data_IF_327430390202
#
_entry.id   IF_327430390202
#
_cell.length_a   1.000
_cell.length_b   1.000
_cell.length_c   1.000
_cell.angle_alpha   90.00
_cell.angle_beta   90.00
_cell.angle_gamma   90.00
#
_symmetry.space_group_name_H-M   'P 1'
#
loop_
_entity.id
_entity.type
_entity.pdbx_description
1 polymer ?
#
# COMPACT_ATOMS: atom_id res chain seq x y z
N UNK A 1 -7.67 2.58 24.11
CA UNK A 1 -9.26 1.94 23.44
C UNK A 1 -8.80 1.28 22.29
N UNK A 2 -8.46 -0.06 22.66
CA UNK A 2 -7.73 -0.89 21.05
C UNK A 2 -9.45 -1.48 20.25
N UNK A 3 -9.39 0.12 19.39
CA UNK A 3 -10.51 -0.40 18.18
C UNK A 3 -9.69 -1.78 17.28
N UNK A 4 -10.18 -2.86 17.81
CA UNK A 4 -9.55 -4.23 16.69
C UNK A 4 -10.13 -3.77 15.49
N UNK A 5 -8.96 -3.48 14.28
CA UNK A 5 -10.16 -3.32 13.24
C UNK A 5 -10.82 -4.81 12.75
N UNK A 6 -12.01 -4.80 12.88
CA UNK A 6 -12.58 -6.45 12.41
C UNK A 6 -12.47 -6.69 11.52
N UNK A 7 -11.46 -7.66 10.92
CA UNK A 7 -11.27 -8.78 10.08
C UNK A 7 -12.46 -9.35 9.59
N UNK A 8 -13.31 -8.59 8.28
CA UNK A 8 -14.65 -9.19 7.64
C UNK A 8 -13.66 -10.65 6.86
N UNK A 9 -13.98 -11.88 6.86
CA UNK A 9 -13.02 -12.70 5.61
C UNK A 9 -13.85 -12.91 4.93
N UNK A 10 -14.65 -11.96 4.20
CA UNK A 10 -15.35 -12.27 2.78
C UNK A 10 -14.88 -11.59 1.41
N UNK A 11 -14.97 -12.63 0.42
CA UNK A 11 -15.00 -12.45 -0.96
C UNK A 11 -16.26 -10.89 -1.01
N UNK A 12 -15.65 -9.64 -0.72
CA UNK A 12 -16.65 -8.24 -1.09
C UNK A 12 -17.42 -8.11 -2.05
N UNK A 13 -17.90 -8.30 -1.80
CA UNK A 13 -19.56 -8.14 -3.16
C UNK A 13 -18.69 -6.42 -3.36
N UNK A 14 -18.78 -5.92 -4.93
CA UNK A 14 -18.71 -4.50 -4.92
C UNK A 14 -19.82 -3.55 -4.27
N UNK A 15 -21.06 -4.22 -4.06
CA UNK A 15 -21.73 -3.43 -2.59
C UNK A 15 -21.48 -3.10 -1.72
N UNK A 16 -20.87 -4.06 -0.65
CA UNK A 16 -19.75 -4.00 0.27
C UNK A 16 -18.69 -2.96 0.24
N UNK A 17 -18.03 -2.91 -0.67
CA UNK A 17 -17.17 -2.11 -1.10
C UNK A 17 -17.66 -0.61 -1.26
N UNK A 18 -17.98 -0.10 -2.23
CA UNK A 18 -18.56 0.74 -2.38
C UNK A 18 -19.67 1.46 -0.81
N UNK A 19 -20.34 0.91 -0.33
CA UNK A 19 -20.93 0.99 1.05
C UNK A 19 -19.95 1.54 1.78
N UNK A 20 -18.70 0.75 2.34
CA UNK A 20 -17.74 0.91 2.95
C UNK A 20 -17.22 2.66 2.73
N UNK A 21 -16.50 2.85 1.34
CA UNK A 21 -15.90 3.59 0.84
C UNK A 21 -17.26 4.74 0.81
N UNK A 22 -18.24 4.64 0.60
CA UNK A 22 -19.40 5.98 0.84
C UNK A 22 -19.31 6.42 2.00
N UNK A 23 -19.44 5.26 3.46
CA UNK A 23 -19.78 5.38 4.56
C UNK A 23 -18.70 6.18 5.66
N UNK A 24 -17.37 5.74 5.38
CA UNK A 24 -15.94 5.45 6.15
C UNK A 24 -14.77 6.18 5.24
N UNK A 25 -15.00 6.84 4.12
CA UNK A 25 -14.24 7.04 3.19
C UNK A 25 -12.73 6.08 2.59
N UNK A 26 -13.18 4.74 3.42
CA UNK A 26 -11.93 3.87 2.84
C UNK A 26 -12.95 2.53 2.73
N UNK A 27 -11.97 1.51 2.45
CA UNK A 27 -12.26 0.25 2.47
C UNK A 27 -11.04 -0.80 3.16
N UNK A 28 -11.24 -1.57 3.66
CA UNK A 28 -9.94 -2.29 4.08
C UNK A 28 -9.31 -3.60 3.25
N UNK A 29 -8.64 -3.91 3.09
CA UNK A 29 -8.24 -5.39 2.59
C UNK A 29 -7.21 -6.45 2.80
N UNK A 30 -7.73 -6.72 3.89
CA UNK A 30 -6.98 -7.98 4.62
C UNK A 30 -6.07 -8.83 3.95
N UNK A 31 -5.12 -9.28 4.36
CA UNK A 31 -4.49 -10.19 3.69
C UNK A 31 -4.37 -10.26 2.09
N UNK A 32 -4.02 -8.88 1.71
CA UNK A 32 -3.81 -8.80 0.24
C UNK A 32 -2.77 -9.50 -0.30
N UNK A 33 -1.26 -9.37 0.57
CA UNK A 33 -0.36 -9.70 0.65
C UNK A 33 0.22 -10.80 1.19
N UNK A 34 1.07 -11.95 1.14
CA UNK A 34 1.16 -12.94 1.75
C UNK A 34 2.33 -11.99 2.70
N UNK A 35 2.19 -12.87 3.53
CA UNK A 35 3.04 -12.60 4.77
C UNK A 35 4.82 -13.02 4.13
N UNK A 36 5.65 -13.62 3.58
CA UNK A 36 6.63 -13.71 2.91
C UNK A 36 6.62 -12.10 1.96
N UNK A 37 5.65 -11.89 1.18
CA UNK A 37 6.06 -10.71 -0.11
C UNK A 37 5.99 -9.33 1.02
N UNK A 38 5.25 -9.44 2.56
CA UNK A 38 5.58 -8.38 3.23
C UNK A 38 6.68 -8.75 3.77
N UNK A 39 7.29 -9.13 3.97
CA UNK A 39 8.92 -9.18 4.85
C UNK A 39 10.07 -8.70 3.48
N UNK A 40 10.16 -9.26 2.64
CA UNK A 40 10.72 -9.22 1.36
C UNK A 40 10.59 -7.65 1.11
N UNK A 41 9.59 -6.89 0.70
CA UNK A 41 9.27 -5.86 0.62
C UNK A 41 9.76 -4.61 1.73
N UNK A 42 9.33 -5.19 3.00
CA UNK A 42 10.04 -4.53 4.28
C UNK A 42 11.41 -4.39 4.24
N UNK A 43 12.01 -5.00 4.55
CA UNK A 43 13.59 -6.05 4.07
C UNK A 43 14.31 -4.63 3.20
N UNK A 44 13.76 -4.90 2.09
CA UNK A 44 14.24 -4.44 0.51
C UNK A 44 13.96 -2.33 0.66
N UNK A 45 12.90 -2.29 1.62
CA UNK A 45 12.57 -0.76 1.81
C UNK A 45 13.40 -0.57 2.81
N UNK A 46 13.81 -1.25 4.21
CA UNK A 46 14.57 -0.64 5.14
C UNK A 46 16.19 -0.56 4.49
N UNK A 47 16.62 -1.40 3.93
CA UNK A 47 17.76 -1.31 3.40
C UNK A 47 18.33 0.04 2.07
N UNK A 48 16.75 0.49 1.60
CA UNK A 48 16.96 1.55 0.45
C UNK A 48 16.97 2.99 1.63
N UNK A 49 15.87 2.20 3.10
CA UNK A 49 16.32 3.86 3.75
C UNK A 49 17.58 4.11 4.34
N UNK A 50 18.39 2.78 4.80
CA UNK A 50 19.34 3.13 5.34
C UNK A 50 20.23 3.80 4.09
N UNK A 51 20.62 3.22 2.83
CA UNK A 51 21.20 3.68 1.78
C UNK A 51 21.06 5.09 1.74
N UNK A 52 19.82 5.84 1.73
CA UNK A 52 19.65 7.20 1.72
C UNK A 52 20.04 7.92 2.50
N UNK A 53 19.83 7.70 3.93
CA UNK A 53 20.44 8.80 4.92
C UNK A 53 21.80 8.33 5.34
N UNK A 54 22.96 7.69 4.78
CA UNK A 54 24.44 7.49 4.70
C UNK A 54 24.85 8.81 5.70
N UNK A 55 24.52 9.79 4.75
CA UNK A 55 25.40 11.21 5.46
C UNK A 55 24.52 11.81 6.48
N UNK A 56 24.40 11.94 7.72
CA UNK A 56 24.06 12.61 8.65
C UNK A 56 24.27 14.20 8.00
N UNK A 57 23.47 14.99 8.34
CA UNK A 57 23.34 15.75 8.54
C UNK A 57 21.20 16.57 7.59
N UNK A 58 20.84 15.94 7.05
CA UNK A 58 19.60 16.79 6.07
C UNK A 58 18.54 16.17 7.29
N UNK A 59 17.74 16.99 7.32
CA UNK A 59 15.96 16.68 7.36
C UNK A 59 15.81 15.38 7.23
N UNK A 60 15.51 14.42 8.08
CA UNK A 60 14.99 13.06 8.11
C UNK A 60 13.57 12.86 7.40
N UNK A 61 13.61 13.06 5.99
CA UNK A 61 12.29 13.35 5.29
C UNK A 61 12.17 11.49 5.39
N UNK A 62 11.57 11.49 6.10
CA UNK A 62 11.11 9.51 6.39
C UNK A 62 10.36 9.19 5.01
N UNK A 63 10.28 9.91 4.05
CA UNK A 63 9.69 9.65 2.77
C UNK A 63 10.68 9.47 1.62
N UNK A 64 9.96 8.44 0.88
CA UNK A 64 10.29 7.95 -0.12
C UNK A 64 9.80 8.23 -1.52
N UNK A 65 9.85 9.63 -2.03
CA UNK A 65 8.76 10.14 -3.05
C UNK A 65 8.38 9.04 -4.33
N UNK A 66 7.34 8.70 -5.15
CA UNK A 66 7.57 7.95 -6.02
C UNK A 66 8.23 7.06 -6.46
N UNK A 67 8.33 6.09 -5.00
CA UNK A 67 9.46 4.60 -4.74
C UNK A 67 9.17 4.07 -5.49
N UNK A 68 8.09 3.80 -6.34
CA UNK A 68 7.77 2.61 -7.70
C UNK A 68 8.63 3.25 -8.62
N UNK A 69 8.95 4.61 -9.39
CA UNK A 69 9.61 5.26 -10.48
C UNK A 69 10.89 4.51 -9.71
N UNK A 70 11.77 4.90 -8.72
CA UNK A 70 13.43 4.42 -8.17
C UNK A 70 13.11 3.10 -7.60
N UNK A 71 12.13 2.27 -7.81
CA UNK A 71 12.41 0.54 -7.07
C UNK A 71 11.20 0.22 -8.09
N UNK A 72 11.37 -0.17 -9.56
CA UNK A 72 9.98 -0.33 -10.00
C UNK A 72 10.14 -2.24 -9.28
N UNK A 73 11.06 -2.67 -9.21
CA UNK A 73 11.18 -4.25 -8.96
C UNK A 73 9.93 -4.12 -8.19
N UNK A 74 8.90 -2.89 -7.34
CA UNK A 74 8.23 -3.21 -6.46
C UNK A 74 6.57 -3.18 -6.94
N UNK A 75 6.91 -2.79 -8.30
CA UNK A 75 5.14 -2.56 -9.26
C UNK A 75 4.48 -3.88 -8.73
N UNK A 76 5.25 -5.21 -9.03
CA UNK A 76 4.68 -6.10 -9.38
C UNK A 76 4.40 -7.28 -7.48
N UNK A 77 4.77 -6.40 -7.07
CA UNK A 77 4.08 -6.70 -5.66
C UNK A 77 3.60 -5.87 -5.40
N UNK A 78 2.81 -4.25 -5.51
CA UNK A 78 2.12 -3.63 -4.93
C UNK A 78 0.73 -3.50 -5.65
N UNK A 79 1.13 -3.74 -7.28
CA UNK A 79 0.22 -3.72 -7.99
C UNK A 79 -0.39 -5.21 -8.21
N UNK A 80 -1.21 -5.77 -7.84
CA UNK A 80 -1.37 -7.57 -7.98
C UNK A 80 -3.17 -6.93 -8.15
N UNK A 81 -3.32 -8.56 -8.61
CA UNK A 81 -4.68 -8.23 -9.96
C UNK A 81 -5.70 -8.31 -8.67
N UNK A 82 -5.80 -8.29 -7.21
CA UNK A 82 -6.84 -8.14 -6.08
C UNK A 82 -6.94 -6.64 -5.85
N UNK A 83 -5.88 -5.97 -5.55
CA UNK A 83 -5.97 -4.36 -5.92
C UNK A 83 -6.25 -3.96 -6.88
N UNK A 84 -5.97 -4.37 -7.72
CA UNK A 84 -6.65 -3.71 -9.45
C UNK A 84 -7.76 -4.13 -9.46
N UNK A 85 -8.35 -5.19 -9.36
CA UNK A 85 -9.76 -5.46 -9.02
C UNK A 85 -10.53 -4.62 -7.91
N UNK A 86 -10.00 -4.74 -6.72
CA UNK A 86 -10.80 -3.46 -5.64
C UNK A 86 -10.69 -1.93 -6.44
N UNK A 87 -9.62 -1.56 -7.07
CA UNK A 87 -9.92 -0.26 -7.93
C UNK A 87 -10.83 -0.17 -8.84
N UNK A 88 -10.80 -1.09 -9.77
CA UNK A 88 -11.94 -1.12 -11.22
C UNK A 88 -13.70 -1.23 -10.17
N UNK A 89 -13.73 -1.95 -9.37
CA UNK A 89 -15.23 -1.95 -8.64
C UNK A 89 -15.00 -0.69 -8.52
N UNK A 90 -14.01 0.25 -7.39
CA UNK A 90 -15.01 1.45 -6.98
C UNK A 90 -14.94 2.46 -8.26
N UNK A 91 -13.68 3.02 -9.38
CA UNK A 91 -13.33 3.83 -9.72
C UNK A 91 -13.53 3.36 -11.57
N UNK A 92 -13.50 1.85 -11.96
CA UNK A 92 -14.23 1.59 -13.46
C UNK A 92 -12.98 1.14 -13.84
N UNK A 93 -13.34 1.21 -14.97
CA UNK A 93 -11.65 0.44 -15.82
C UNK A 93 -10.57 1.81 -15.81
N UNK A 94 -11.07 3.05 -16.28
CA UNK A 94 -10.48 3.91 -16.18
C UNK A 94 -9.80 4.92 -15.37
N UNK A 95 -8.18 4.29 -14.74
CA UNK A 95 -8.01 5.19 -13.81
C UNK A 95 -6.49 5.25 -14.00
N UNK A 96 -5.10 5.72 -13.23
CA UNK A 96 -3.74 5.91 -13.73
C UNK A 96 -3.33 6.03 -12.56
N UNK A 97 -2.36 5.55 -12.51
CA UNK A 97 -1.51 5.54 -10.99
C UNK A 97 -1.00 7.16 -10.93
N UNK A 98 -1.59 7.95 -10.00
CA UNK A 98 -0.89 9.72 -9.96
C UNK A 98 0.84 9.63 -9.17
N UNK A 99 0.38 8.66 -7.87
CA UNK A 99 2.28 8.48 -7.55
C UNK A 99 2.06 7.42 -6.30
N UNK A 100 2.96 7.14 -5.97
CA UNK A 100 3.47 5.70 -5.27
C UNK A 100 4.77 6.24 -3.96
N UNK A 101 4.32 6.90 -2.93
CA UNK A 101 5.16 6.76 -1.80
C UNK A 101 5.40 5.82 -0.82
N UNK A 102 6.85 5.78 -0.16
CA UNK A 102 7.04 5.08 0.70
C UNK A 102 6.97 5.90 2.10
N UNK A 103 6.43 5.53 3.49
CA UNK A 103 6.81 6.36 4.11
C UNK A 103 7.31 4.99 5.68
N UNK A 104 8.84 5.78 6.36
CA UNK A 104 9.24 4.83 7.47
C UNK A 104 7.84 5.34 8.57
N UNK A 105 7.29 4.19 8.88
CA UNK A 105 7.02 3.88 10.32
C UNK A 105 7.92 3.82 11.95
N UNK A 106 7.83 5.37 12.50
CA UNK A 106 9.05 5.03 13.73
C UNK A 106 8.56 4.10 14.35
#
# INVERSE_FOLDING_TARGET
>A
MTSSLKTQNNQDSKEILLKNIHVQGYHLLPELLSLDIVKEARNFLKEKFEEKFVDEELERDDTISDCLCVYPELMDTFFNDRLLESIRMALGDKFVLLSASCIRNS
#
